data_IF_445760386783
#
_entry.id   IF_445760386783
#
_cell.length_a   1.000
_cell.length_b   1.000
_cell.length_c   1.000
_cell.angle_alpha   90.00
_cell.angle_beta   90.00
_cell.angle_gamma   90.00
#
_symmetry.space_group_name_H-M   'P 1'
#
loop_
_entity.id
_entity.type
_entity.pdbx_description
1 polymer ?
#
# COMPACT_ATOMS: atom_id res chain seq x y z
N UNK A 1 58.77 14.36 65.22
CA UNK A 1 59.11 14.06 63.70
C UNK A 1 58.73 12.27 63.34
N UNK A 2 58.44 12.93 62.09
CA UNK A 2 58.45 12.09 61.00
C UNK A 2 57.27 10.69 61.29
N UNK A 3 56.45 10.45 60.89
CA UNK A 3 56.00 10.47 59.16
C UNK A 3 56.11 9.23 58.86
N UNK A 4 55.20 8.18 58.22
CA UNK A 4 54.78 7.61 56.89
C UNK A 4 53.36 7.03 57.25
N UNK A 5 52.88 7.16 55.86
CA UNK A 5 51.95 6.44 55.94
C UNK A 5 51.57 5.03 55.09
N UNK A 6 50.63 4.13 54.57
CA UNK A 6 50.14 3.86 53.54
C UNK A 6 48.92 2.53 54.05
N UNK A 7 47.75 2.44 53.81
CA UNK A 7 46.72 1.93 52.96
C UNK A 7 47.01 0.26 52.88
N UNK A 8 45.74 0.10 53.86
CA UNK A 8 45.13 -1.35 53.31
C UNK A 8 43.72 -0.93 54.00
N UNK A 9 42.82 -0.77 52.66
CA UNK A 9 41.36 -1.16 52.64
C UNK A 9 41.03 -1.69 51.50
N UNK A 10 40.99 -3.31 51.97
CA UNK A 10 40.78 -4.59 51.67
C UNK A 10 40.40 -5.66 51.75
N UNK A 11 38.53 -5.50 51.82
CA UNK A 11 37.95 -6.70 52.22
C UNK A 11 36.20 -6.24 52.31
N UNK A 12 36.10 -5.77 51.05
CA UNK A 12 34.64 -5.47 50.90
C UNK A 12 34.91 -5.48 49.46
N UNK A 13 35.16 -6.38 48.81
CA UNK A 13 34.62 -6.87 47.05
C UNK A 13 33.33 -7.20 47.46
N UNK A 14 32.07 -6.55 47.69
CA UNK A 14 30.97 -7.06 47.54
C UNK A 14 31.00 -7.78 46.42
N UNK A 15 30.44 -9.24 46.21
CA UNK A 15 29.95 -10.16 44.86
C UNK A 15 29.04 -9.42 44.52
N UNK A 16 29.16 -8.33 43.99
CA UNK A 16 28.75 -8.03 42.31
C UNK A 16 28.61 -9.32 41.45
N UNK A 17 27.27 -10.22 42.21
CA UNK A 17 27.06 -10.92 40.78
C UNK A 17 27.18 -10.81 39.37
N UNK A 18 28.56 -10.75 38.85
CA UNK A 18 28.79 -10.41 37.20
C UNK A 18 28.07 -11.23 36.70
N UNK A 19 26.29 -10.34 36.26
CA UNK A 19 25.41 -10.21 35.53
C UNK A 19 26.47 -10.26 33.80
N UNK A 20 26.73 -11.59 33.35
CA UNK A 20 27.61 -11.56 31.85
C UNK A 20 26.22 -10.32 30.67
N UNK A 21 27.41 -9.96 30.24
CA UNK A 21 26.43 -8.93 29.24
C UNK A 21 24.77 -9.37 28.44
N UNK A 22 26.00 -10.76 28.27
CA UNK A 22 24.17 -12.09 27.60
C UNK A 22 22.80 -12.03 28.63
N UNK A 23 23.56 -11.75 29.74
CA UNK A 23 22.49 -11.68 30.77
C UNK A 23 21.60 -11.04 30.39
N UNK A 24 21.83 -9.28 30.82
CA UNK A 24 21.47 -8.36 30.54
C UNK A 24 20.68 -7.73 29.43
N UNK A 25 21.11 -8.40 28.14
CA UNK A 25 20.22 -8.71 27.14
C UNK A 25 19.42 -9.11 27.32
N UNK A 26 19.26 -10.38 27.57
CA UNK A 26 18.04 -11.61 28.13
C UNK A 26 17.23 -10.83 28.74
N UNK A 27 17.36 -10.41 30.05
CA UNK A 27 16.63 -9.63 30.92
C UNK A 27 15.91 -8.23 29.90
N UNK A 28 16.77 -7.80 29.24
CA UNK A 28 15.66 -6.79 28.80
C UNK A 28 14.77 -6.89 27.92
N UNK A 29 14.70 -7.93 26.79
CA UNK A 29 14.25 -8.92 26.05
C UNK A 29 13.21 -8.98 26.79
N UNK A 30 13.24 -9.88 27.44
CA UNK A 30 12.24 -10.75 28.88
C UNK A 30 11.17 -9.29 29.45
N UNK A 31 11.61 -8.54 29.84
CA UNK A 31 11.48 -7.20 30.19
C UNK A 31 10.11 -6.32 29.05
N UNK A 32 11.17 -6.27 27.73
CA UNK A 32 10.01 -5.92 27.08
C UNK A 32 8.74 -6.70 26.64
N UNK A 33 8.70 -8.10 26.59
CA UNK A 33 8.22 -8.78 26.20
C UNK A 33 6.72 -9.03 27.31
N UNK A 34 7.21 -8.62 28.79
CA UNK A 34 6.42 -8.78 29.70
C UNK A 34 5.42 -7.43 29.63
N UNK A 35 6.47 -6.15 29.21
CA UNK A 35 5.71 -5.01 29.07
C UNK A 35 4.41 -4.58 27.67
N UNK A 36 4.89 -5.81 27.00
CA UNK A 36 3.90 -6.29 25.27
C UNK A 36 2.58 -6.52 26.27
N UNK A 37 2.94 -7.67 27.04
CA UNK A 37 1.63 -8.57 27.54
C UNK A 37 1.13 -7.90 28.47
N UNK A 38 1.82 -6.87 29.54
CA UNK A 38 0.45 -6.11 29.88
C UNK A 38 -0.11 -5.07 29.30
N UNK A 39 0.12 -4.78 28.09
CA UNK A 39 -0.05 -3.55 27.02
C UNK A 39 0.40 -2.26 27.53
N UNK A 40 1.79 -2.24 27.76
CA UNK A 40 2.39 -0.76 28.39
C UNK A 40 3.77 -1.20 26.95
N UNK A 41 3.30 -0.27 26.16
CA UNK A 41 4.07 0.10 24.65
C UNK A 41 4.79 0.84 24.95
N UNK A 42 4.84 1.66 25.80
CA UNK A 42 6.16 2.50 26.33
C UNK A 42 7.33 1.58 26.87
N UNK A 43 7.10 1.30 27.75
CA UNK A 43 7.96 0.52 28.37
C UNK A 43 8.48 -0.70 27.54
N UNK A 44 7.83 -1.11 26.66
CA UNK A 44 8.14 -1.95 25.44
C UNK A 44 9.21 -0.85 24.86
N UNK A 45 8.97 0.21 24.12
CA UNK A 45 9.91 0.85 23.17
C UNK A 45 10.97 1.14 24.02
N UNK A 46 10.77 1.47 24.84
CA UNK A 46 12.23 1.79 25.96
C UNK A 46 13.37 0.84 26.04
N UNK A 47 12.91 -0.52 26.25
CA UNK A 47 13.61 -2.00 26.89
C UNK A 47 14.10 -1.52 25.48
N UNK A 48 13.40 -2.10 23.93
CA UNK A 48 13.89 -2.33 22.73
C UNK A 48 14.80 -1.44 22.40
N UNK A 49 14.60 -0.06 22.41
CA UNK A 49 15.62 0.76 22.39
C UNK A 49 17.39 0.35 22.25
N UNK A 50 16.82 0.40 24.11
CA UNK A 50 18.28 0.51 24.68
C UNK A 50 19.11 -1.49 24.06
N UNK A 51 17.91 -2.39 24.04
CA UNK A 51 18.48 -3.53 22.97
C UNK A 51 19.34 -2.98 22.06
N UNK A 52 18.84 -2.59 21.07
CA UNK A 52 19.45 -1.60 20.05
C UNK A 52 20.81 -1.14 20.02
N UNK A 53 21.06 -0.08 20.88
CA UNK A 53 21.96 0.77 21.58
C UNK A 53 22.97 -0.84 22.27
N UNK A 54 22.42 -1.70 22.97
CA UNK A 54 23.55 -2.33 23.14
C UNK A 54 24.22 -3.53 22.56
N UNK A 55 23.08 -4.23 21.16
CA UNK A 55 23.46 -5.09 20.74
C UNK A 55 23.28 -5.17 19.05
N UNK A 56 24.16 -4.11 18.19
CA UNK A 56 24.76 -4.23 17.35
C UNK A 56 25.58 -5.43 16.84
N UNK A 57 25.58 -6.45 17.20
CA UNK A 57 27.08 -7.53 17.12
C UNK A 57 26.39 -8.29 15.85
N UNK A 58 26.15 -7.74 14.54
CA UNK A 58 26.39 -8.89 13.45
C UNK A 58 25.95 -9.61 13.08
N UNK A 59 24.55 -10.32 14.23
CA UNK A 59 23.43 -11.11 13.79
C UNK A 59 22.44 -10.86 13.06
N UNK A 60 21.93 -10.69 11.78
CA UNK A 60 20.71 -10.18 10.89
C UNK A 60 19.18 -10.54 11.71
N UNK A 61 19.39 -12.05 11.62
CA UNK A 61 18.15 -12.43 13.14
C UNK A 61 17.79 -11.75 13.90
N UNK A 62 18.57 -11.82 14.67
CA UNK A 62 18.10 -11.10 15.95
C UNK A 62 17.85 -9.73 16.06
N UNK A 63 18.63 -9.01 15.22
CA UNK A 63 18.12 -7.49 14.83
C UNK A 63 17.49 -7.35 14.01
N UNK A 64 16.88 -8.12 13.04
CA UNK A 64 15.33 -8.40 12.33
C UNK A 64 14.25 -8.05 13.10
N UNK A 65 14.49 -9.06 14.62
CA UNK A 65 13.35 -9.43 15.27
C UNK A 65 13.09 -8.62 15.96
N UNK A 66 14.14 -8.01 16.83
CA UNK A 66 13.88 -6.94 17.68
C UNK A 66 13.54 -6.05 17.06
N UNK A 67 13.98 -5.64 15.53
CA UNK A 67 13.22 -4.29 15.24
C UNK A 67 11.64 -4.27 14.27
N UNK A 68 11.62 -5.48 13.94
CA UNK A 68 10.16 -5.81 13.84
C UNK A 68 8.94 -5.94 15.12
N UNK A 69 9.67 -6.19 16.03
CA UNK A 69 8.71 -5.46 17.35
C UNK A 69 8.94 -5.00 17.76
N UNK A 70 10.18 -3.99 17.75
CA UNK A 70 9.99 -2.36 18.10
C UNK A 70 8.75 -1.81 17.30
N UNK A 71 8.85 -1.98 16.01
CA UNK A 71 7.83 -1.45 14.78
C UNK A 71 6.63 -1.58 15.18
N UNK A 72 6.29 -2.79 15.73
CA UNK A 72 4.66 -3.21 16.28
C UNK A 72 4.39 -2.41 17.35
N UNK A 73 5.21 -2.44 18.47
CA UNK A 73 5.24 -1.45 19.60
C UNK A 73 4.84 0.10 19.10
N UNK A 74 5.67 0.68 18.29
CA UNK A 74 5.52 1.93 18.16
C UNK A 74 4.64 2.30 16.91
N UNK A 75 3.68 1.02 15.96
CA UNK A 75 2.48 0.94 15.05
C UNK A 75 1.43 1.41 16.07
N UNK A 76 1.46 0.51 17.46
CA UNK A 76 0.57 0.60 18.87
C UNK A 76 0.46 1.83 19.53
N UNK A 77 1.73 2.30 19.11
CA UNK A 77 1.26 3.84 20.06
C UNK A 77 1.22 5.12 18.80
N UNK A 78 0.72 4.52 17.45
CA UNK A 78 0.64 5.48 16.28
C UNK A 78 1.97 6.59 16.00
N UNK A 79 3.33 5.94 16.16
CA UNK A 79 4.62 6.68 16.23
C UNK A 79 4.76 6.35 14.78
N UNK A 80 4.27 6.80 13.59
CA UNK A 80 4.27 6.53 12.46
C UNK A 80 5.79 7.11 11.37
N UNK A 81 5.87 8.08 12.08
CA UNK A 81 7.91 8.65 11.43
C UNK A 81 8.61 7.78 12.18
N UNK A 82 8.79 7.39 13.12
CA UNK A 82 10.11 6.40 13.98
C UNK A 82 9.39 5.33 13.23
N UNK A 83 8.75 4.57 13.16
CA UNK A 83 8.88 3.74 12.25
C UNK A 83 9.29 3.65 10.73
N UNK A 84 8.69 5.06 10.12
CA UNK A 84 9.10 4.99 8.64
C UNK A 84 10.86 5.07 8.69
N UNK A 85 11.51 5.69 9.07
CA UNK A 85 12.61 5.86 9.85
C UNK A 85 13.83 5.10 10.57
N UNK A 86 12.99 3.79 10.89
CA UNK A 86 13.62 2.66 11.53
C UNK A 86 13.60 1.38 10.13
N UNK A 87 12.21 1.29 9.47
CA UNK A 87 12.06 0.50 8.45
C UNK A 87 13.60 1.18 7.67
N UNK A 88 13.57 2.30 7.13
CA UNK A 88 14.24 3.06 5.88
C UNK A 88 15.99 2.72 6.35
N UNK A 89 16.49 3.19 7.73
CA UNK A 89 17.68 2.82 8.14
C UNK A 89 18.03 1.33 7.95
N UNK A 90 17.06 0.75 8.03
CA UNK A 90 16.86 -1.09 8.15
C UNK A 90 17.26 -1.70 6.70
N UNK A 91 16.89 -0.79 6.05
CA UNK A 91 16.76 -1.32 4.06
C UNK A 91 18.13 -0.78 3.99
N UNK A 92 18.58 0.58 4.16
CA UNK A 92 19.93 0.78 4.26
C UNK A 92 20.92 0.16 4.77
N UNK A 93 20.78 -0.51 5.73
CA UNK A 93 22.00 -1.68 6.30
C UNK A 93 22.27 -3.11 5.22
N UNK A 94 21.48 -2.86 4.18
CA UNK A 94 21.57 -4.25 3.27
C UNK A 94 21.17 -5.36 3.79
N UNK A 95 19.72 -5.61 4.26
CA UNK A 95 19.55 -6.51 5.21
C UNK A 95 19.74 -8.05 4.09
N UNK A 96 19.90 -9.00 4.42
CA UNK A 96 20.18 -10.71 3.66
C UNK A 96 18.76 -10.55 3.32
N UNK A 97 18.80 -10.97 1.96
CA UNK A 97 17.43 -11.46 0.89
C UNK A 97 16.23 -11.74 1.17
N UNK A 98 16.55 -12.84 2.23
CA UNK A 98 15.41 -13.43 3.14
C UNK A 98 14.47 -12.83 4.28
N UNK A 99 15.46 -11.58 4.45
CA UNK A 99 14.05 -10.35 5.23
C UNK A 99 13.69 -9.60 4.44
N UNK A 100 14.37 -9.13 3.50
CA UNK A 100 13.40 -7.80 2.45
C UNK A 100 12.10 -8.32 2.37
N UNK A 101 11.40 -9.45 2.25
CA UNK A 101 9.55 -9.55 1.92
C UNK A 101 8.91 -9.09 3.49
N UNK A 102 9.57 -9.56 4.76
CA UNK A 102 9.26 -9.34 6.26
C UNK A 102 9.46 -7.28 6.55
N UNK A 103 10.54 -7.07 5.84
CA UNK A 103 10.61 -5.62 6.06
C UNK A 103 9.51 -4.46 4.87
N UNK A 104 9.52 -4.87 3.86
CA UNK A 104 8.47 -4.99 2.73
C UNK A 104 7.37 -4.79 3.53
N UNK A 105 6.42 -5.90 4.30
CA UNK A 105 5.84 -6.21 5.02
C UNK A 105 5.32 -5.10 6.21
N UNK A 106 5.98 -4.89 6.39
CA UNK A 106 6.17 -4.01 8.19
C UNK A 106 6.15 -2.37 7.37
N UNK A 107 6.29 -2.01 6.64
CA UNK A 107 6.23 -0.82 5.63
C UNK A 107 5.03 -0.57 5.31
N UNK A 108 4.43 -1.72 4.61
CA UNK A 108 3.11 -1.85 3.92
C UNK A 108 2.24 -1.44 5.49
N UNK A 109 2.79 -1.58 6.58
CA UNK A 109 1.52 -1.77 7.60
C UNK A 109 1.16 -0.50 7.99
N UNK A 110 2.98 0.60 7.97
CA UNK A 110 3.27 1.59 8.52
C UNK A 110 2.19 2.53 7.85
N UNK A 111 2.32 2.22 6.18
CA UNK A 111 1.62 3.19 5.23
C UNK A 111 0.38 3.07 5.24
N UNK A 112 -0.03 1.88 5.55
CA UNK A 112 -1.94 1.47 6.04
C UNK A 112 -2.32 2.33 7.05
N UNK A 113 -1.71 2.61 8.07
CA UNK A 113 -1.48 3.27 9.87
C UNK A 113 -1.68 4.74 9.29
N UNK A 114 -1.14 5.01 8.19
CA UNK A 114 -0.62 6.49 7.78
C UNK A 114 -1.71 6.98 7.03
N UNK A 115 -2.88 6.04 6.71
CA UNK A 115 -3.96 6.51 5.53
C UNK A 115 -3.66 6.34 4.37
N UNK A 116 -2.25 5.72 3.31
CA UNK A 116 -1.61 5.66 2.52
C UNK A 116 -1.56 4.58 1.73
N UNK A 117 -3.10 4.08 1.85
CA UNK A 117 -3.64 2.68 0.78
C UNK A 117 -2.28 2.55 0.02
N UNK A 118 -2.63 3.30 -1.19
CA UNK A 118 -2.05 3.39 -2.11
C UNK A 118 -0.77 2.78 -2.51
N UNK A 119 -0.26 3.20 -1.50
CA UNK A 119 1.54 3.02 -1.20
C UNK A 119 1.47 1.69 -1.02
N UNK A 120 0.97 1.46 0.33
CA UNK A 120 0.74 -0.03 0.78
C UNK A 120 0.78 -0.66 0.03
N UNK A 121 -0.51 -0.66 -0.62
CA UNK A 121 -0.81 -1.65 -1.70
C UNK A 121 0.22 -1.84 -2.94
N UNK A 122 0.95 -0.49 -3.60
CA UNK A 122 1.60 -0.88 -4.21
C UNK A 122 3.19 -2.20 -3.44
N UNK A 123 3.60 -1.67 -2.82
CA UNK A 123 4.97 -2.57 -1.66
C UNK A 123 3.91 -4.27 -1.57
N UNK A 124 2.95 -4.23 -1.42
CA UNK A 124 2.60 -5.93 -1.31
C UNK A 124 2.29 -6.46 -3.02
N UNK A 125 1.84 -5.42 -3.76
CA UNK A 125 1.43 -5.97 -4.73
C UNK A 125 2.54 -6.36 -5.36
N UNK A 126 3.69 -5.71 -5.54
CA UNK A 126 5.13 -5.90 -6.23
C UNK A 126 5.68 -7.11 -5.39
N UNK A 127 6.07 -7.43 -3.80
CA UNK A 127 6.09 -8.24 -3.07
C UNK A 127 5.17 -9.35 -3.77
N UNK A 128 4.18 -9.75 -4.14
CA UNK A 128 3.57 -11.16 -4.65
C UNK A 128 3.93 -11.49 -5.70
N UNK A 129 4.37 -10.81 -6.39
CA UNK A 129 5.13 -10.52 -7.90
C UNK A 129 6.24 -11.99 -7.15
N UNK A 130 6.90 -11.71 -7.02
CA UNK A 130 8.74 -12.47 -6.13
C UNK A 130 8.10 -13.23 -5.21
N UNK A 131 7.35 -13.01 -4.55
CA UNK A 131 6.91 -13.93 -2.96
C UNK A 131 5.73 -14.44 -3.28
N UNK A 132 5.47 -15.60 -3.43
CA UNK A 132 3.76 -16.08 -3.45
C UNK A 132 3.32 -15.97 -1.68
N UNK A 133 1.91 -15.36 -1.62
CA UNK A 133 0.78 -14.70 -1.01
C UNK A 133 0.95 -15.98 -0.04
N UNK A 134 0.78 -17.30 -0.49
CA UNK A 134 0.53 -18.53 0.21
C UNK A 134 1.41 -18.93 1.26
N UNK A 135 3.17 -18.00 0.99
CA UNK A 135 3.87 -18.03 1.97
C UNK A 135 3.67 -16.67 3.40
N UNK A 136 2.91 -16.44 2.99
CA UNK A 136 2.80 -15.13 4.06
C UNK A 136 1.79 -15.65 5.31
N UNK A 137 2.72 -14.50 5.86
CA UNK A 137 1.79 -14.84 7.47
C UNK A 137 0.11 -14.35 7.59
N UNK A 138 -0.05 -14.94 7.94
CA UNK A 138 -2.11 -14.92 7.94
C UNK A 138 -2.49 -13.36 8.44
N UNK A 139 -1.79 -12.98 8.95
CA UNK A 139 -2.06 -11.63 9.60
C UNK A 139 -1.85 -10.68 8.04
N UNK A 140 -0.66 -10.87 7.30
CA UNK A 140 -0.30 -9.91 5.99
C UNK A 140 -0.64 -10.12 5.07
N UNK A 141 -1.82 -11.26 4.43
CA UNK A 141 -2.64 -12.13 3.65
C UNK A 141 -3.94 -11.11 4.22
N UNK A 142 -4.58 -10.98 5.09
CA UNK A 142 -5.74 -10.47 5.55
C UNK A 142 -5.28 -8.92 5.17
N UNK A 143 -3.91 -8.17 5.79
CA UNK A 143 -3.99 -7.01 5.45
C UNK A 143 -3.62 -6.53 3.95
N UNK A 144 -3.39 -7.74 3.02
CA UNK A 144 -3.24 -7.34 1.68
C UNK A 144 -4.79 -7.34 0.98
N UNK A 145 -5.66 -8.83 1.56
CA UNK A 145 -6.71 -8.61 0.75
C UNK A 145 -7.69 -7.35 1.67
N UNK A 146 -7.85 -6.71 2.96
CA UNK A 146 -8.21 -5.47 3.27
C UNK A 146 -7.76 -4.24 2.39
N UNK A 147 -6.74 -4.18 2.31
CA UNK A 147 -6.24 -3.14 1.32
C UNK A 147 -6.79 -3.09 -0.08
N UNK A 148 -6.81 -3.97 -0.55
CA UNK A 148 -7.27 -4.34 -2.07
C UNK A 148 -9.28 -3.89 -1.97
N UNK A 149 -9.39 -4.39 -0.70
CA UNK A 149 -11.21 -4.41 -0.65
C UNK A 149 -11.33 -2.70 -0.50
N UNK A 150 -10.19 -2.27 0.27
CA UNK A 150 -10.54 -0.62 0.52
C UNK A 150 -10.32 -0.19 -0.62
N UNK A 151 -9.24 -0.27 -1.98
CA UNK A 151 -9.31 0.39 -2.94
C UNK A 151 -10.01 0.19 -3.67
N UNK A 152 -10.82 -1.13 -3.62
CA UNK A 152 -11.73 -0.87 -4.35
C UNK A 152 -13.30 -0.74 -4.26
N UNK A 153 -13.50 -0.48 -2.89
CA UNK A 153 -14.74 0.29 -1.99
C UNK A 153 -14.58 1.83 -2.71
N UNK A 154 -13.12 2.31 -2.42
CA UNK A 154 -13.03 3.67 -3.28
C UNK A 154 -13.18 3.83 -4.29
N UNK A 155 -13.23 2.79 -5.47
CA UNK A 155 -13.51 3.38 -7.07
C UNK A 155 -14.70 3.12 -7.21
N UNK A 156 -15.31 1.65 -6.50
CA UNK A 156 -16.66 1.43 -6.76
C UNK A 156 -17.59 2.78 -6.70
N UNK A 157 -16.98 3.93 -5.46
CA UNK A 157 -18.11 4.30 -4.74
C UNK A 157 -17.68 5.91 -5.45
N UNK A 158 -16.35 5.79 -5.99
CA UNK A 158 -16.57 7.18 -7.37
C UNK A 158 -16.82 6.94 -8.66
N UNK A 159 -17.28 5.74 -8.90
CA UNK A 159 -18.21 5.28 -10.15
C UNK A 159 -19.23 5.74 -9.63
N UNK A 160 -20.18 5.07 -8.28
CA UNK A 160 -21.16 5.13 -8.35
C UNK A 160 -22.02 6.82 -8.51
N UNK A 161 -20.96 7.40 -7.65
CA UNK A 161 -20.63 8.94 -7.62
C UNK A 161 -20.88 9.85 -8.97
N UNK A 162 -19.97 9.37 -10.41
CA UNK A 162 -19.66 9.71 -11.12
C UNK A 162 -21.17 9.48 -11.92
N UNK A 163 -21.85 7.98 -12.15
CA UNK A 163 -23.31 8.02 -12.32
C UNK A 163 -24.27 8.44 -12.01
N UNK A 164 -23.88 9.37 -10.65
CA UNK A 164 -24.91 10.43 -10.40
C UNK A 164 -25.09 11.64 -10.60
N UNK A 165 -23.76 11.97 -10.78
CA UNK A 165 -23.89 13.19 -11.90
C UNK A 165 -24.01 13.48 -13.56
N UNK A 166 -24.09 11.85 -13.77
CA UNK A 166 -24.66 12.08 -15.09
C UNK A 166 -26.03 11.72 -15.53
N UNK A 167 -26.35 11.21 -14.46
CA UNK A 167 -27.72 11.01 -14.05
C UNK A 167 -28.67 12.32 -14.11
N UNK A 168 -28.17 13.33 -13.48
CA UNK A 168 -28.38 14.72 -13.00
C UNK A 168 -28.31 15.61 -14.12
N UNK A 169 -27.69 15.31 -15.13
CA UNK A 169 -27.24 16.04 -16.35
C UNK A 169 -25.88 16.64 -16.57
N UNK A 170 -25.35 16.46 -14.98
CA UNK A 170 -24.00 17.20 -14.84
C UNK A 170 -22.52 16.14 -15.28
N UNK A 171 -22.46 16.58 -16.68
CA UNK A 171 -21.52 15.44 -17.77
C UNK A 171 -20.13 16.02 -17.65
N UNK A 172 -19.97 17.19 -17.16
CA UNK A 172 -18.38 17.24 -17.07
C UNK A 172 -17.75 16.46 -15.53
N UNK A 173 -18.62 17.07 -14.71
CA UNK A 173 -18.32 16.62 -13.68
C UNK A 173 -18.19 14.70 -13.31
N UNK A 174 -19.15 14.74 -14.00
CA UNK A 174 -19.32 12.76 -14.11
C UNK A 174 -17.78 12.26 -15.33
N UNK A 175 -17.75 12.92 -16.28
CA UNK A 175 -16.74 12.55 -16.91
C UNK A 175 -15.11 12.71 -16.16
N UNK A 176 -14.65 13.95 -15.30
CA UNK A 176 -13.49 13.76 -14.50
C UNK A 176 -13.50 12.22 -13.57
N UNK A 177 -14.12 12.16 -13.22
CA UNK A 177 -14.52 11.16 -11.91
C UNK A 177 -14.44 9.97 -12.67
N UNK A 178 -15.01 9.50 -13.79
CA UNK A 178 -14.99 8.64 -14.43
C UNK A 178 -13.25 8.71 -15.43
N UNK A 179 -12.47 9.46 -15.68
CA UNK A 179 -11.06 9.59 -16.08
C UNK A 179 -10.17 9.27 -14.55
N UNK A 180 -10.45 9.95 -13.84
CA UNK A 180 -9.62 9.21 -12.31
C UNK A 180 -10.06 7.77 -12.40
N UNK A 181 -10.97 6.67 -12.57
CA UNK A 181 -11.39 5.55 -12.58
C UNK A 181 -10.54 4.85 -13.20
N UNK A 182 -10.62 5.42 -14.57
CA UNK A 182 -9.64 4.92 -15.56
C UNK A 182 -7.98 4.57 -15.78
N UNK A 183 -7.80 5.68 -15.24
CA UNK A 183 -6.30 6.14 -14.98
C UNK A 183 -5.75 5.53 -13.29
N UNK A 184 -6.92 5.06 -12.34
CA UNK A 184 -6.56 3.98 -11.53
C UNK A 184 -6.18 2.23 -12.13
N UNK A 185 -7.87 2.37 -13.06
CA UNK A 185 -7.30 1.24 -13.71
C UNK A 185 -6.01 0.85 -14.61
N UNK A 186 -5.73 1.75 -15.59
CA UNK A 186 -4.17 1.56 -16.15
C UNK A 186 -3.01 1.23 -15.15
N UNK A 187 -3.42 2.51 -14.04
CA UNK A 187 -2.20 2.32 -12.61
C UNK A 187 -2.37 0.65 -12.08
N UNK A 188 -3.32 0.13 -12.35
CA UNK A 188 -3.46 -1.24 -11.60
C UNK A 188 -3.72 -0.95 -9.87
N UNK A 189 -3.98 0.22 -9.96
CA UNK A 189 -4.97 0.50 -8.24
C UNK A 189 -6.19 0.28 -8.16
N UNK A 190 -7.31 -0.56 -9.18
CA UNK A 190 -8.81 -1.12 -8.73
C UNK A 190 -8.43 -2.50 -9.24
N UNK A 191 -7.93 -3.38 -8.22
CA UNK A 191 -7.98 -5.03 -7.93
C UNK A 191 -8.67 -5.85 -8.73
N UNK A 192 -10.53 -5.27 -8.59
CA UNK A 192 -11.55 -5.89 -9.41
C UNK A 192 -11.05 -5.61 -11.15
N UNK A 193 -10.48 -4.38 -11.52
CA UNK A 193 -10.00 -4.10 -12.52
C UNK A 193 -9.12 -4.66 -13.21
N UNK A 194 -8.33 -5.44 -12.70
CA UNK A 194 -6.69 -5.58 -12.82
C UNK A 194 -6.99 -6.65 -14.49
N UNK A 195 -7.83 -7.37 -14.38
CA UNK A 195 -7.87 -8.23 -15.67
C UNK A 195 -8.91 -7.70 -16.91
N UNK A 196 -7.85 -8.07 -18.32
CA UNK A 196 -8.18 -7.00 -19.38
C UNK A 196 -9.58 -7.35 -19.74
N UNK A 197 -10.15 -7.96 -19.71
CA UNK A 197 -11.67 -8.78 -19.88
C UNK A 197 -12.74 -8.30 -18.78
N UNK A 198 -12.02 -7.53 -18.00
CA UNK A 198 -13.06 -7.00 -16.97
C UNK A 198 -14.33 -6.21 -17.52
N UNK A 199 -15.73 -6.42 -16.87
CA UNK A 199 -16.55 -5.90 -17.67
C UNK A 199 -16.51 -4.56 -16.93
N UNK A 200 -16.02 -4.32 -15.39
CA UNK A 200 -15.72 -3.37 -15.26
C UNK A 200 -14.83 -2.08 -15.69
N UNK A 201 -13.88 -2.20 -16.33
CA UNK A 201 -13.30 -1.97 -17.14
C UNK A 201 -13.81 -0.95 -18.54
N UNK A 202 -14.96 -2.38 -19.24
CA UNK A 202 -15.65 -1.98 -20.73
C UNK A 202 -16.22 -1.19 -19.81
N UNK A 203 -17.48 -0.63 -18.94
CA UNK A 203 -18.27 -0.34 -18.25
C UNK A 203 -17.92 1.05 -17.66
N UNK A 204 -16.81 1.40 -17.59
CA UNK A 204 -15.75 2.72 -17.36
C UNK A 204 -15.48 3.41 -18.21
N UNK A 205 -14.85 2.37 -19.19
CA UNK A 205 -14.67 3.26 -20.69
C UNK A 205 -16.15 3.91 -21.48
N UNK A 206 -16.96 2.96 -21.56
CA UNK A 206 -18.49 3.02 -21.98
C UNK A 206 -18.74 4.74 -21.73
N UNK A 207 -18.79 4.43 -19.87
CA UNK A 207 -19.42 5.47 -18.99
C UNK A 207 -18.52 6.94 -19.10
N UNK A 208 -17.94 6.76 -19.79
CA UNK A 208 -16.45 8.25 -19.87
C UNK A 208 -16.73 8.62 -20.95
N UNK A 209 -16.88 7.93 -21.83
CA UNK A 209 -17.80 8.46 -23.54
C UNK A 209 -18.67 8.93 -23.68
N UNK A 210 -19.53 8.00 -22.86
CA UNK A 210 -21.14 8.87 -22.73
C UNK A 210 -21.01 9.82 -22.05
N UNK A 211 -20.24 10.31 -21.14
CA UNK A 211 -20.19 11.80 -20.34
C UNK A 211 -19.50 12.48 -21.09
N UNK A 212 -18.68 12.76 -22.19
CA UNK A 212 -18.22 13.21 -22.96
C UNK A 212 -19.26 13.70 -24.17
N UNK A 213 -19.99 12.75 -24.87
CA UNK A 213 -20.96 12.96 -25.66
C UNK A 213 -22.32 13.68 -25.33
N UNK A 214 -22.52 13.39 -24.12
CA UNK A 214 -23.71 14.65 -23.32
C UNK A 214 -23.20 15.54 -22.96
N UNK A 215 -21.85 16.02 -22.59
CA UNK A 215 -21.22 17.17 -22.84
C UNK A 215 -21.10 18.03 -24.03
N UNK A 216 -21.42 17.25 -25.24
CA UNK A 216 -21.42 18.24 -26.43
C UNK A 216 -19.52 17.64 -27.23
N UNK A 217 -19.21 16.97 -25.93
CA UNK A 217 -17.26 17.14 -26.32
C UNK A 217 -17.20 15.83 -27.17
N UNK A 218 -17.76 15.57 -28.54
CA UNK A 218 -17.89 14.80 -29.91
C UNK A 218 -16.34 13.98 -30.09
N UNK A 219 -15.51 14.76 -30.15
CA UNK A 219 -14.22 14.81 -30.62
C UNK A 219 -13.41 13.45 -29.75
N UNK A 220 -14.13 14.00 -28.22
CA UNK A 220 -13.63 13.33 -26.92
C UNK A 220 -14.05 11.78 -27.09
N UNK A 221 -15.16 11.91 -26.83
CA UNK A 221 -15.59 10.82 -27.31
C UNK A 221 -15.25 9.95 -28.31
N UNK A 222 -15.06 10.60 -29.49
CA UNK A 222 -14.42 9.64 -30.47
C UNK A 222 -13.14 8.98 -30.43
N UNK A 223 -12.01 9.76 -29.79
CA UNK A 223 -10.72 9.70 -29.11
C UNK A 223 -10.82 8.22 -28.11
N UNK A 224 -11.57 8.44 -27.44
CA UNK A 224 -11.83 7.10 -26.44
C UNK A 224 -12.28 6.08 -26.89
N UNK A 225 -13.29 6.07 -28.15
CA UNK A 225 -13.68 5.05 -28.15
C UNK A 225 -12.88 4.27 -29.51
N UNK A 226 -11.91 5.20 -30.16
CA UNK A 226 -11.03 4.91 -30.82
C UNK A 226 -9.98 4.10 -30.09
N UNK A 227 -9.44 4.46 -29.07
CA UNK A 227 -8.13 4.07 -27.69
C UNK A 227 -9.06 2.48 -27.74
N UNK A 228 -10.49 2.82 -26.93
CA UNK A 228 -11.09 1.57 -26.12
C UNK A 228 -11.33 0.32 -27.48
N UNK A 229 -11.71 0.87 -28.86
CA UNK A 229 -11.98 -0.44 -29.96
C UNK A 229 -10.61 -1.05 -30.14
N UNK A 230 -9.42 -0.58 -30.21
CA UNK A 230 -7.92 -1.18 -30.06
C UNK A 230 -8.01 -2.36 -29.18
N UNK A 231 -8.23 -2.33 -27.83
CA UNK A 231 -7.80 -2.97 -26.81
C UNK A 231 -9.19 -3.91 -26.99
N UNK A 232 -10.58 -3.63 -26.67
CA UNK A 232 -11.84 -4.48 -26.63
C UNK A 232 -12.86 -3.83 -27.07
N UNK A 233 -13.27 -4.32 -28.71
CA UNK A 233 -14.74 -4.25 -29.53
C UNK A 233 -15.53 -4.34 -28.64
N UNK A 234 -16.42 -3.26 -28.39
CA UNK A 234 -17.91 -3.19 -27.69
C UNK A 234 -18.60 -2.50 -28.81
N UNK A 235 -19.92 -3.57 -28.31
CA UNK A 235 -21.02 -2.89 -30.19
C UNK A 235 -21.66 -1.98 -29.14
N UNK A 236 -21.95 -1.20 -27.82
CA UNK A 236 -22.25 0.14 -27.33
C UNK A 236 -21.70 0.71 -27.94
N UNK A 237 -19.91 1.07 -27.76
CA UNK A 237 -19.11 2.32 -28.53
C UNK A 237 -19.31 2.53 -29.74
N UNK A 238 -19.68 1.25 -30.74
CA UNK A 238 -19.97 1.41 -31.98
C UNK A 238 -21.11 2.77 -32.05
N UNK A 239 -22.25 2.18 -31.81
CA UNK A 239 -23.36 3.02 -31.47
C UNK A 239 -23.02 4.51 -31.20
N UNK A 240 -22.47 4.51 -30.20
CA UNK A 240 -21.98 6.16 -29.20
C UNK A 240 -20.78 6.90 -30.52
N UNK A 241 -20.24 6.15 -31.14
CA UNK A 241 -19.38 6.47 -31.94
C UNK A 241 -20.43 7.17 -33.57
N UNK A 242 -21.27 6.34 -33.62
CA UNK A 242 -22.04 6.41 -34.85
C UNK A 242 -22.75 8.10 -34.62
N UNK A 243 -23.23 7.96 -33.15
CA UNK A 243 -24.02 8.95 -32.62
C UNK A 243 -23.27 10.21 -32.80
N UNK A 244 -22.05 10.06 -32.30
CA UNK A 244 -21.27 11.27 -32.23
C UNK A 244 -20.38 11.87 -33.56
N UNK A 245 -20.41 11.66 -34.76
CA UNK A 245 -20.04 11.77 -36.26
C UNK A 245 -21.16 12.33 -36.76
N UNK A 246 -22.76 11.58 -36.50
CA UNK A 246 -24.04 12.19 -36.75
C UNK A 246 -24.21 13.79 -36.20
N UNK A 247 -23.88 13.79 -35.10
CA UNK A 247 -23.72 15.25 -34.51
C UNK A 247 -22.56 16.08 -34.83
N UNK A 248 -21.37 15.48 -35.82
CA UNK A 248 -20.82 16.61 -36.06
C UNK A 248 -20.72 16.29 -37.69
N UNK A 249 -22.11 15.88 -38.66
CA UNK A 249 -22.59 15.64 -39.46
C UNK A 249 -21.68 15.30 -40.43
N UNK A 250 -20.73 14.43 -40.13
CA UNK A 250 -19.94 13.17 -40.51
C UNK A 250 -20.25 12.18 -40.96
N UNK A 251 -21.75 12.24 -42.02
CA UNK A 251 -22.51 10.78 -42.19
C UNK A 251 -22.20 9.60 -42.98
N UNK A 252 -20.91 9.77 -43.80
CA UNK A 252 -20.37 8.78 -44.14
C UNK A 252 -19.71 7.91 -43.42
N UNK A 253 -18.59 8.51 -42.38
CA UNK A 253 -18.82 7.62 -40.85
C UNK A 253 -19.37 7.43 -40.22
N UNK A 254 -20.50 8.14 -39.61
CA UNK A 254 -21.54 7.47 -39.17
C UNK A 254 -22.28 6.49 -40.06
N UNK A 255 -22.82 6.36 -40.93
CA UNK A 255 -23.29 5.47 -41.90
C UNK A 255 -22.16 3.70 -41.74
N UNK A 256 -21.06 3.90 -41.94
CA UNK A 256 -19.93 3.09 -41.57
C UNK A 256 -20.72 2.47 -40.29
N UNK A 257 -20.23 3.53 -39.59
CA UNK A 257 -20.30 3.15 -37.77
C UNK A 257 -21.93 2.04 -37.30
N UNK A 258 -22.79 3.15 -38.22
CA UNK A 258 -23.77 1.83 -38.06
C UNK A 258 -24.09 0.94 -38.24
N UNK A 259 -23.50 0.46 -39.89
CA UNK A 259 -23.81 -0.89 -40.57
C UNK A 259 -22.82 -1.66 -39.22
N UNK A 260 -21.37 -1.25 -39.24
CA UNK A 260 -20.60 -2.44 -38.26
C UNK A 260 -21.39 -2.55 -37.05
N UNK A 261 -22.40 -1.86 -36.80
CA UNK A 261 -22.84 -2.05 -35.00
C UNK A 261 -24.10 -2.65 -35.20
N UNK A 262 -24.62 -3.15 -36.15
CA UNK A 262 -26.00 -3.61 -37.02
C UNK A 262 -25.45 -5.11 -37.38
N UNK A 263 -24.08 -5.26 -38.01
CA UNK A 263 -23.59 -6.79 -37.97
C UNK A 263 -22.70 -7.39 -36.76
N UNK A 264 -22.56 -6.93 -35.83
CA UNK A 264 -21.72 -7.81 -34.66
C UNK A 264 -22.85 -7.94 -34.00
#
# INVERSE_FOLDING_TARGET
>A
MMMHCLFLIAAFSLFSHGQTPENELHQLYQSAEAAIQRSDYSSAKESYLLLLEKEWTSDWPTYVDIVTRLVKVELALDEHEEVETLLLNLLRATPPEEFIPGIQLLQARCYCGKGKTVSAYFIMKKLSESWPIEDWRGEDRSLFHAVEFSLDSTYDALTNKARRFSAAGIYDQAAEMFEEVVEAIEKGLYPKAVNEDSLIKKNVQYRLAEAHYQAANYEKTLELIESAEKRLPDHELLFLAALAYTEKREYERALEYYKNYIRA
#
